data_IF_347644762075
#
_entry.id   IF_347644762075
#
_cell.length_a   1.000
_cell.length_b   1.000
_cell.length_c   1.000
_cell.angle_alpha   90.00
_cell.angle_beta   90.00
_cell.angle_gamma   90.00
#
_symmetry.space_group_name_H-M   'P 1'
#
loop_
_entity.id
_entity.type
_entity.pdbx_description
1 polymer ?
#
# COMPACT_ATOMS: atom_id res chain seq x y z
N UNK A 1 27.23 -10.55 -1.04
CA UNK A 1 25.52 -10.20 -0.96
C UNK A 1 25.88 -8.65 -0.37
N UNK A 2 27.11 -7.99 -0.10
CA UNK A 2 27.13 -6.89 0.30
C UNK A 2 26.56 -5.55 -0.25
N UNK A 3 26.86 -5.76 -1.95
CA UNK A 3 26.79 -4.26 -2.50
C UNK A 3 24.90 -4.51 -3.19
N UNK A 4 24.42 -5.69 -3.58
CA UNK A 4 22.99 -5.64 -3.45
C UNK A 4 21.91 -5.46 -1.96
N UNK A 5 22.72 -5.29 -1.02
CA UNK A 5 21.96 -5.47 0.24
C UNK A 5 22.00 -3.59 0.54
N UNK A 6 23.48 -2.95 0.62
CA UNK A 6 23.25 -1.57 0.55
C UNK A 6 22.75 -0.92 -0.50
N UNK A 7 22.65 -1.41 -2.28
CA UNK A 7 21.87 -0.75 -2.90
C UNK A 7 20.00 -0.83 -2.77
N UNK A 8 19.76 -2.15 -1.91
CA UNK A 8 18.56 -2.21 -1.57
C UNK A 8 18.37 -1.11 -0.48
N UNK A 9 18.70 -1.11 0.25
CA UNK A 9 18.84 -0.01 1.83
C UNK A 9 19.03 1.45 1.12
N UNK A 10 19.51 1.80 0.35
CA UNK A 10 19.77 3.43 -0.43
C UNK A 10 18.56 3.58 -1.39
N UNK A 11 18.11 2.39 -1.83
CA UNK A 11 16.39 2.45 -2.70
C UNK A 11 15.39 2.63 -1.74
N UNK A 12 15.67 2.08 -0.72
CA UNK A 12 14.32 2.34 0.49
C UNK A 12 13.84 3.42 0.80
N UNK A 13 13.05 4.12 0.83
CA UNK A 13 12.68 5.28 1.16
C UNK A 13 12.75 5.77 2.39
N UNK A 14 13.71 7.08 2.54
CA UNK A 14 13.55 6.89 3.62
C UNK A 14 12.21 7.05 4.95
N UNK A 15 12.88 6.91 6.36
CA UNK A 15 11.87 6.22 7.53
C UNK A 15 11.97 4.62 6.97
N UNK A 16 12.82 4.29 6.91
CA UNK A 16 13.14 2.79 6.89
C UNK A 16 13.93 2.02 8.31
N UNK A 17 12.96 0.69 8.57
CA UNK A 17 13.66 0.33 9.96
C UNK A 17 14.31 -1.40 9.48
N UNK A 18 15.08 -1.47 10.06
CA UNK A 18 16.23 -2.60 9.14
C UNK A 18 16.35 -3.79 10.44
N UNK A 19 15.92 -4.79 10.16
CA UNK A 19 15.70 -5.87 11.26
C UNK A 19 16.98 -6.70 10.56
N UNK A 20 18.16 -7.49 11.39
CA UNK A 20 18.72 -8.42 11.90
C UNK A 20 18.21 -9.21 12.05
N UNK A 21 17.71 -10.35 10.96
CA UNK A 21 16.80 -11.94 11.53
C UNK A 21 17.65 -12.67 11.52
N UNK A 22 17.88 -13.71 12.42
CA UNK A 22 18.59 -14.59 12.58
C UNK A 22 19.73 -14.83 12.86
N UNK A 23 20.44 -16.00 13.58
CA UNK A 23 22.08 -15.94 14.07
C UNK A 23 22.90 -16.12 12.84
N UNK A 24 22.16 -15.91 11.62
CA UNK A 24 23.76 -15.15 10.84
C UNK A 24 23.62 -13.98 9.96
N UNK A 25 21.82 -13.51 10.44
CA UNK A 25 21.96 -11.75 10.19
C UNK A 25 22.70 -11.06 11.32
N UNK A 26 22.47 -11.81 13.00
CA UNK A 26 22.61 -11.13 13.73
C UNK A 26 24.10 -11.12 14.19
N UNK A 27 24.88 -11.90 13.88
CA UNK A 27 26.66 -12.55 13.63
C UNK A 27 27.14 -13.17 13.07
N UNK A 28 26.99 -13.59 11.59
CA UNK A 28 27.33 -14.36 10.59
C UNK A 28 26.96 -16.00 11.51
N UNK A 29 26.58 -16.01 12.33
CA UNK A 29 26.07 -17.61 13.19
C UNK A 29 27.20 -18.65 12.99
N UNK A 30 26.67 -19.81 12.35
CA UNK A 30 27.78 -21.07 12.35
C UNK A 30 28.81 -20.62 11.40
N UNK A 31 28.43 -20.04 10.07
CA UNK A 31 29.46 -19.35 9.33
C UNK A 31 30.74 -18.31 9.94
N UNK A 32 30.32 -17.95 10.78
CA UNK A 32 31.51 -16.77 11.97
C UNK A 32 32.61 -17.06 11.80
N UNK A 33 33.71 -16.29 10.68
CA UNK A 33 34.60 -16.01 10.43
C UNK A 33 35.07 -17.24 9.64
N UNK A 34 34.44 -16.99 8.16
CA UNK A 34 34.35 -17.85 6.81
C UNK A 34 34.41 -16.33 6.24
N UNK A 35 36.06 -16.65 5.01
CA UNK A 35 36.53 -15.81 3.77
C UNK A 35 35.59 -15.27 3.36
N UNK A 36 34.01 -15.59 3.26
CA UNK A 36 32.75 -15.03 2.27
C UNK A 36 31.87 -14.54 3.05
N UNK A 37 32.21 -14.50 4.56
CA UNK A 37 30.81 -13.54 5.41
C UNK A 37 31.45 -12.74 5.90
N UNK A 38 30.50 -12.00 6.30
CA UNK A 38 31.00 -9.97 6.73
C UNK A 38 31.03 -10.34 8.34
N UNK A 39 30.50 -11.05 8.92
CA UNK A 39 30.10 -11.44 10.46
C UNK A 39 28.62 -11.11 10.00
N UNK A 40 28.36 -9.91 11.29
CA UNK A 40 26.93 -9.51 11.26
C UNK A 40 26.33 -8.38 10.08
N UNK A 41 24.72 -8.46 9.62
CA UNK A 41 24.96 -7.37 9.23
C UNK A 41 24.21 -6.24 9.01
N UNK A 42 24.76 -5.61 10.77
CA UNK A 42 25.05 -4.39 11.49
C UNK A 42 26.73 -4.12 10.48
N UNK A 43 27.26 -5.07 9.96
CA UNK A 43 28.44 -4.11 9.46
C UNK A 43 28.33 -3.88 8.01
N UNK A 44 27.04 -4.12 7.17
CA UNK A 44 26.58 -3.60 6.17
C UNK A 44 25.74 -2.16 6.32
N UNK A 45 24.85 -2.71 6.96
CA UNK A 45 23.46 -1.38 6.90
C UNK A 45 22.92 -1.07 8.24
N UNK A 46 22.75 -0.07 9.24
CA UNK A 46 22.25 0.12 10.35
C UNK A 46 21.23 -0.73 10.86
N UNK A 47 21.37 -1.39 11.55
CA UNK A 47 20.37 -2.29 12.52
C UNK A 47 19.54 -1.44 13.51
N UNK A 48 18.25 -1.42 13.32
CA UNK A 48 17.21 -1.33 14.48
C UNK A 48 16.93 -1.90 15.88
N UNK A 49 16.64 -2.91 15.07
CA UNK A 49 16.10 -4.25 15.73
C UNK A 49 16.96 -5.59 15.53
N UNK A 50 17.56 -6.67 16.25
CA UNK A 50 17.88 -7.77 16.01
C UNK A 50 16.68 -8.47 16.43
N UNK A 51 16.57 -10.23 16.03
CA UNK A 51 15.42 -10.96 16.44
C UNK A 51 16.46 -12.32 16.22
N UNK A 52 16.95 -12.83 17.29
CA UNK A 52 17.99 -13.84 17.25
C UNK A 52 16.89 -15.38 16.89
N UNK A 53 17.99 -16.19 16.67
CA UNK A 53 17.77 -17.61 16.48
C UNK A 53 17.88 -18.61 14.98
N UNK A 54 17.46 -19.70 14.93
CA UNK A 54 18.35 -20.40 13.56
C UNK A 54 17.43 -21.87 13.90
N UNK A 55 16.51 -20.99 12.77
CA UNK A 55 15.88 -19.78 12.57
C UNK A 55 14.90 -19.19 13.66
N UNK A 56 14.77 -18.37 13.84
CA UNK A 56 13.92 -17.57 14.79
C UNK A 56 12.68 -18.20 15.07
N UNK A 57 11.82 -18.51 16.27
CA UNK A 57 11.01 -19.03 16.54
C UNK A 57 9.55 -18.05 16.24
N UNK A 58 8.35 -18.71 15.59
CA UNK A 58 7.24 -17.73 15.02
C UNK A 58 7.14 -16.66 16.44
N UNK A 59 7.13 -16.99 17.55
CA UNK A 59 6.76 -16.28 18.57
C UNK A 59 8.15 -15.10 18.87
N UNK A 60 9.34 -15.57 18.49
CA UNK A 60 10.23 -14.58 18.57
C UNK A 60 9.93 -13.06 17.47
N UNK A 61 9.55 -13.93 16.46
CA UNK A 61 10.04 -13.28 15.46
C UNK A 61 8.54 -12.61 15.78
N UNK A 62 7.56 -12.83 15.81
CA UNK A 62 6.42 -11.64 16.10
C UNK A 62 6.67 -10.78 17.16
N UNK A 63 6.95 -11.15 18.29
CA UNK A 63 7.94 -10.10 19.14
C UNK A 63 8.69 -9.19 18.28
N UNK A 64 10.01 -9.42 17.91
CA UNK A 64 10.71 -8.59 17.29
C UNK A 64 9.91 -7.55 16.71
N UNK A 65 8.59 -7.96 15.47
CA UNK A 65 8.62 -7.03 14.50
C UNK A 65 7.43 -5.80 15.70
N UNK A 66 7.28 -6.93 17.07
CA UNK A 66 6.45 -5.75 18.16
C UNK A 66 7.24 -4.89 18.70
N UNK A 67 8.14 -5.12 18.95
CA UNK A 67 9.62 -3.84 19.08
C UNK A 67 9.65 -3.14 17.85
N UNK A 68 10.00 -3.75 16.91
CA UNK A 68 10.25 -3.18 15.54
C UNK A 68 9.55 -1.82 15.53
N UNK A 69 7.85 -2.12 15.76
CA UNK A 69 6.97 -1.08 15.65
C UNK A 69 6.41 -0.43 16.97
N UNK A 70 7.30 -0.53 17.96
CA UNK A 70 7.07 -0.05 19.13
C UNK A 70 5.54 -0.28 19.66
N UNK A 71 5.23 -2.07 19.73
CA UNK A 71 3.68 -2.30 20.00
C UNK A 71 3.61 -2.52 21.26
N UNK A 72 5.02 -2.79 21.91
CA UNK A 72 5.27 -3.66 23.42
C UNK A 72 5.08 -2.89 23.88
N UNK A 73 4.60 -1.57 24.50
CA UNK A 73 3.96 -0.92 24.69
C UNK A 73 2.57 -0.92 25.22
N UNK A 74 1.84 -1.19 23.83
CA UNK A 74 0.73 -1.80 24.24
C UNK A 74 0.49 -3.18 25.00
N UNK A 75 1.62 -3.03 26.24
CA UNK A 75 0.75 -4.32 27.27
C UNK A 75 -0.57 -4.40 27.23
N UNK A 76 -1.59 -5.43 27.26
CA UNK A 76 -2.51 -5.69 27.32
C UNK A 76 -2.80 -5.99 28.97
N UNK A 77 -2.58 -4.69 28.95
CA UNK A 77 -3.45 -4.82 30.95
C UNK A 77 -5.29 -4.93 30.22
N UNK A 78 -5.30 -6.82 30.69
CA UNK A 78 -6.80 -7.35 30.44
C UNK A 78 -7.55 -6.02 31.49
N UNK A 79 -7.95 -5.41 31.33
CA UNK A 79 -8.73 -4.25 31.96
C UNK A 79 -10.14 -4.68 32.11
N UNK A 80 -10.46 -5.73 32.84
CA UNK A 80 -11.72 -6.11 33.06
C UNK A 80 -13.24 -4.84 32.71
N UNK A 81 -13.38 -4.77 31.88
CA UNK A 81 -14.07 -3.24 31.63
C UNK A 81 -15.70 -4.14 32.12
N UNK A 82 -15.89 -4.28 33.54
CA UNK A 82 -17.33 -4.32 33.28
C UNK A 82 -17.58 -2.84 32.90
N UNK A 83 -18.30 -3.13 32.07
CA UNK A 83 -19.14 -1.91 31.48
C UNK A 83 -20.11 -1.23 32.33
N UNK A 84 -20.03 -0.16 32.81
CA UNK A 84 -20.65 0.51 33.85
C UNK A 84 -22.09 0.98 32.63
N UNK A 85 -23.41 0.61 33.02
CA UNK A 85 -24.61 0.81 32.23
C UNK A 85 -24.46 2.40 31.90
N UNK A 86 -24.35 2.61 30.86
CA UNK A 86 -24.18 4.25 30.23
C UNK A 86 -23.04 4.74 29.59
N UNK A 87 -21.99 4.32 29.74
CA UNK A 87 -20.53 5.04 29.14
C UNK A 87 -21.04 5.40 27.44
N UNK A 88 -21.01 6.31 26.86
CA UNK A 88 -20.53 7.11 25.78
C UNK A 88 -19.42 6.87 25.59
N UNK A 89 -18.68 6.23 24.60
CA UNK A 89 -17.63 6.12 23.91
C UNK A 89 -17.17 7.22 23.35
N UNK A 90 -16.29 7.91 23.85
CA UNK A 90 -16.07 9.54 23.60
C UNK A 90 -14.50 8.87 22.35
N UNK A 91 -14.45 9.58 21.32
CA UNK A 91 -13.75 9.00 20.11
C UNK A 91 -12.32 10.10 20.60
N UNK A 92 -11.25 9.53 20.33
CA UNK A 92 -9.97 10.32 20.31
C UNK A 92 -9.60 11.55 20.63
N UNK A 93 -10.52 11.93 19.34
CA UNK A 93 -10.48 13.29 18.45
C UNK A 93 -12.02 13.65 18.39
N UNK A 94 -12.89 14.25 19.68
CA UNK A 94 -14.38 14.55 19.31
C UNK A 94 -14.81 15.67 18.39
N UNK A 95 -13.77 16.70 18.82
CA UNK A 95 -13.90 18.04 17.40
C UNK A 95 -13.47 17.50 15.85
N UNK A 96 -13.20 16.52 15.90
CA UNK A 96 -12.24 16.38 14.13
C UNK A 96 -13.71 15.39 14.10
N UNK A 97 -14.71 15.79 12.77
CA UNK A 97 -15.33 14.72 11.74
C UNK A 97 -14.84 13.61 11.50
N UNK A 98 -15.21 11.89 11.59
CA UNK A 98 -14.79 11.11 11.23
C UNK A 98 -14.20 10.87 10.21
N UNK A 99 -15.05 11.30 8.76
CA UNK A 99 -14.60 11.24 7.67
C UNK A 99 -13.28 11.82 7.75
N UNK A 100 -12.90 13.69 7.79
CA UNK A 100 -12.16 14.11 7.60
C UNK A 100 -10.47 13.41 7.98
N UNK A 101 -10.91 12.61 9.97
CA UNK A 101 -9.67 12.00 10.08
C UNK A 101 -9.23 10.39 9.69
N UNK A 102 -9.89 9.73 8.90
CA UNK A 102 -9.92 8.59 8.38
C UNK A 102 -9.07 9.04 7.16
N UNK A 103 -10.05 9.79 5.76
CA UNK A 103 -9.01 11.00 4.96
C UNK A 103 -7.75 11.38 4.62
N UNK A 104 -7.24 12.03 6.52
CA UNK A 104 -5.65 12.52 6.33
C UNK A 104 -4.97 10.85 7.41
N UNK A 105 -5.68 10.06 7.40
CA UNK A 105 -4.86 9.32 8.02
C UNK A 105 -4.86 8.12 6.80
N UNK A 106 -5.66 8.24 5.95
CA UNK A 106 -4.84 7.47 4.49
C UNK A 106 -3.54 8.06 3.93
N UNK A 107 -4.35 9.05 3.75
CA UNK A 107 -3.02 10.31 3.12
C UNK A 107 -2.12 9.95 3.65
N UNK A 108 -1.90 10.16 4.76
CA UNK A 108 -0.69 9.77 5.52
C UNK A 108 -0.14 9.25 5.73
N UNK A 109 -0.92 7.66 5.50
CA UNK A 109 0.06 6.30 5.26
C UNK A 109 0.14 6.13 3.84
N UNK A 110 -0.24 6.91 2.84
CA UNK A 110 0.32 6.66 1.60
C UNK A 110 1.08 7.30 1.35
N UNK A 111 1.55 8.78 1.79
CA UNK A 111 2.83 9.40 2.22
C UNK A 111 4.14 8.82 2.97
N UNK A 112 3.77 7.80 3.69
CA UNK A 112 4.92 7.93 4.70
C UNK A 112 4.86 6.61 5.32
N UNK A 113 3.77 5.64 5.08
CA UNK A 113 3.85 4.48 5.18
C UNK A 113 2.85 4.33 6.82
N UNK A 114 2.35 3.23 7.42
CA UNK A 114 1.45 2.83 8.51
C UNK A 114 2.12 3.55 9.70
N UNK A 115 3.87 3.34 10.36
CA UNK A 115 4.28 4.01 11.37
C UNK A 115 4.12 5.64 11.54
N UNK A 116 4.84 6.05 10.48
CA UNK A 116 5.29 7.00 10.34
C UNK A 116 4.34 8.29 9.83
N UNK A 117 3.50 7.21 8.56
CA UNK A 117 1.95 8.38 8.56
C UNK A 117 1.27 8.96 9.78
N UNK A 118 1.05 7.23 10.91
CA UNK A 118 0.11 7.58 11.96
C UNK A 118 1.10 8.44 13.15
N UNK A 119 2.10 8.57 13.38
CA UNK A 119 2.88 9.35 13.99
C UNK A 119 2.83 10.61 13.90
N UNK A 120 2.64 11.02 12.25
CA UNK A 120 2.88 12.44 12.17
C UNK A 120 1.42 12.71 11.52
N UNK A 121 0.42 12.26 11.27
CA UNK A 121 -0.91 12.46 11.92
C UNK A 121 -1.67 12.68 13.13
N UNK A 122 -0.53 12.19 13.99
CA UNK A 122 -1.52 12.24 15.51
C UNK A 122 -0.73 13.08 15.68
N UNK A 123 0.45 13.82 15.70
CA UNK A 123 1.35 15.13 15.75
C UNK A 123 0.62 15.93 15.28
N UNK A 124 0.30 15.77 13.77
CA UNK A 124 -0.22 17.30 13.35
C UNK A 124 -1.73 17.34 13.87
N UNK A 125 -2.67 16.42 14.12
CA UNK A 125 -3.71 16.76 14.87
C UNK A 125 -4.07 17.16 16.15
N UNK A 126 -3.00 16.43 17.01
CA UNK A 126 -2.80 17.34 18.44
C UNK A 126 -2.24 18.78 18.13
N UNK A 127 -1.66 19.28 17.69
CA UNK A 127 -1.12 20.50 17.30
C UNK A 127 -2.19 21.28 16.99
N UNK A 128 -3.21 21.37 16.03
CA UNK A 128 -4.03 21.46 15.64
C UNK A 128 -5.53 21.70 16.67
N UNK A 129 -5.04 20.50 17.18
CA UNK A 129 -6.53 20.64 18.45
C UNK A 129 -6.03 21.69 19.89
N UNK A 130 -4.67 21.67 19.85
CA UNK A 130 -4.48 22.66 20.87
C UNK A 130 -4.07 23.81 20.18
N UNK A 131 -3.92 24.02 18.96
CA UNK A 131 -3.66 25.69 18.44
C UNK A 131 -4.39 25.73 16.90
N UNK A 132 -5.63 25.99 16.77
CA UNK A 132 -6.38 25.86 15.61
C UNK A 132 -5.82 27.05 14.82
N UNK A 133 -5.08 28.09 15.18
CA UNK A 133 -4.33 29.05 14.05
C UNK A 133 -3.13 28.24 13.46
N UNK A 134 -2.70 27.27 13.39
CA UNK A 134 -1.53 26.68 13.31
C UNK A 134 0.34 27.04 13.41
N UNK A 135 0.14 28.28 15.12
CA UNK A 135 1.38 28.70 14.67
C UNK A 135 2.23 27.30 15.37
N UNK A 136 1.61 26.63 16.06
CA UNK A 136 2.58 25.24 16.98
C UNK A 136 3.02 24.57 15.74
N UNK A 137 2.10 24.23 14.41
CA UNK A 137 2.42 23.42 13.77
C UNK A 137 3.87 24.11 12.70
N UNK A 138 3.65 25.33 12.39
CA UNK A 138 4.54 25.81 11.90
C UNK A 138 5.96 25.52 12.47
N UNK A 139 6.08 25.73 13.92
CA UNK A 139 6.95 26.08 14.93
C UNK A 139 7.76 24.30 14.90
N UNK A 140 6.56 23.23 15.15
CA UNK A 140 7.31 22.03 14.38
C UNK A 140 8.10 21.85 13.52
N UNK A 141 7.88 22.18 12.33
CA UNK A 141 7.89 22.52 11.05
C UNK A 141 9.11 22.87 10.82
N UNK A 142 9.71 23.98 11.49
CA UNK A 142 10.86 24.94 11.59
C UNK A 142 12.22 23.93 12.34
N UNK A 143 11.39 23.37 13.50
CA UNK A 143 12.48 22.56 14.53
C UNK A 143 12.75 21.38 13.76
N UNK A 144 12.07 20.46 13.13
CA UNK A 144 12.15 19.80 12.60
C UNK A 144 13.25 19.81 11.48
N UNK A 145 13.63 20.56 10.96
CA UNK A 145 13.79 20.94 9.30
C UNK A 145 14.18 19.94 8.26
N UNK A 146 12.79 19.46 8.18
CA UNK A 146 12.85 18.45 7.43
C UNK A 146 12.04 18.58 6.26
N UNK A 147 12.40 18.88 4.98
CA UNK A 147 11.67 18.90 3.60
C UNK A 147 10.54 18.19 3.31
N UNK A 148 10.44 16.80 3.35
CA UNK A 148 9.84 15.84 3.07
C UNK A 148 8.76 15.91 3.92
N UNK A 149 8.96 16.03 5.68
CA UNK A 149 7.71 16.17 6.54
C UNK A 149 7.27 17.43 6.43
N UNK A 150 7.81 18.37 5.94
CA UNK A 150 6.93 19.48 5.27
C UNK A 150 6.19 19.10 4.50
N UNK A 151 6.45 18.87 3.36
CA UNK A 151 5.64 18.05 2.19
C UNK A 151 4.65 17.51 2.88
N UNK A 152 4.91 16.54 3.21
CA UNK A 152 3.18 15.44 4.03
C UNK A 152 2.71 16.50 4.76
N UNK A 153 2.55 17.05 5.49
CA UNK A 153 1.86 17.99 5.58
C UNK A 153 0.87 19.01 5.51
N UNK A 154 1.83 19.68 4.36
CA UNK A 154 1.46 20.93 3.34
C UNK A 154 0.09 19.72 2.52
N UNK A 155 0.54 18.38 2.03
CA UNK A 155 -0.15 17.49 1.84
C UNK A 155 -1.50 17.39 2.75
N UNK A 156 -1.37 16.97 3.93
CA UNK A 156 -2.18 16.74 4.63
C UNK A 156 -3.50 17.78 4.84
N UNK A 157 -2.34 19.07 5.08
CA UNK A 157 -3.08 20.13 4.65
C UNK A 157 -4.64 20.53 3.98
N UNK A 158 -4.18 19.93 2.75
CA UNK A 158 -4.93 19.97 1.40
C UNK A 158 -6.45 19.20 1.62
N UNK A 159 -5.79 18.06 2.38
CA UNK A 159 -7.03 17.33 2.79
C UNK A 159 -8.03 17.85 3.27
N UNK A 160 -7.31 18.26 4.78
CA UNK A 160 -7.83 18.70 6.06
C UNK A 160 -8.78 20.22 5.34
N UNK A 161 -8.71 20.99 4.56
CA UNK A 161 -9.53 21.93 4.05
C UNK A 161 -10.64 21.58 3.03
N UNK A 162 -10.24 20.38 2.69
CA UNK A 162 -11.76 19.95 1.77
C UNK A 162 -10.91 20.21 0.32
N UNK A 163 -9.95 20.81 -0.03
CA UNK A 163 -8.67 20.90 -1.37
C UNK A 163 -8.11 19.98 -1.81
N UNK A 164 -8.94 18.71 -1.64
CA UNK A 164 -8.91 17.84 -2.17
C UNK A 164 -9.23 18.64 -3.66
N UNK A 165 -8.39 19.07 -4.50
CA UNK A 165 -9.39 18.81 -6.10
C UNK A 165 -10.47 17.44 -5.78
N UNK A 166 -11.43 18.21 -6.40
CA UNK A 166 -12.07 17.57 -7.01
C UNK A 166 -10.94 16.70 -8.47
N UNK A 167 -9.68 16.28 -7.95
CA UNK A 167 -9.22 15.68 -8.97
C UNK A 167 -9.65 14.59 -9.57
N UNK A 168 -10.92 14.51 -10.44
CA UNK A 168 -11.53 13.30 -10.99
C UNK A 168 -10.64 12.04 -10.45
N UNK A 169 -11.65 11.58 -9.13
CA UNK A 169 -11.28 10.31 -8.96
C UNK A 169 -11.48 9.16 -9.93
N UNK A 170 -10.38 9.10 -10.25
CA UNK A 170 -10.50 8.00 -11.77
C UNK A 170 -9.87 6.24 -11.34
N UNK A 171 -10.81 5.63 -11.78
CA UNK A 171 -10.83 4.34 -11.34
C UNK A 171 -9.51 3.83 -12.85
N UNK A 172 -8.80 3.35 -12.57
CA UNK A 172 -7.99 2.80 -13.69
C UNK A 172 -7.94 1.45 -13.55
N UNK A 173 -8.38 0.65 -15.13
CA UNK A 173 -8.65 -0.28 -15.04
C UNK A 173 -6.89 -1.09 -15.92
N UNK A 174 -6.12 -1.62 -15.27
CA UNK A 174 -5.06 -2.27 -15.31
C UNK A 174 -4.67 -3.12 -16.06
N UNK A 175 -4.25 -3.89 -17.38
CA UNK A 175 -4.14 -5.43 -17.72
C UNK A 175 -2.60 -5.62 -17.75
N UNK A 176 -2.60 -6.91 -17.44
CA UNK A 176 -1.44 -7.71 -17.57
C UNK A 176 -0.91 -8.14 -18.84
N UNK A 177 0.45 -7.42 -19.58
CA UNK A 177 0.68 -7.46 -20.65
C UNK A 177 2.27 -8.55 -20.67
N UNK A 178 2.84 -8.67 -19.74
CA UNK A 178 4.15 -9.61 -19.59
C UNK A 178 4.14 -10.36 -18.20
N UNK A 179 4.41 -11.52 -18.30
CA UNK A 179 5.30 -11.66 -16.63
C UNK A 179 7.06 -12.17 -17.32
N UNK A 180 7.69 -11.29 -16.79
CA UNK A 180 9.14 -10.85 -16.73
C UNK A 180 9.84 -12.46 -16.50
N UNK A 181 9.70 -13.39 -15.60
CA UNK A 181 10.24 -14.41 -15.45
C UNK A 181 9.94 -15.99 -16.35
N UNK A 182 8.77 -15.95 -16.76
CA UNK A 182 8.70 -16.64 -18.04
C UNK A 182 8.49 -16.55 -19.10
N UNK A 183 9.07 -15.66 -20.03
CA UNK A 183 9.93 -16.15 -20.79
C UNK A 183 11.25 -16.10 -21.64
N UNK A 184 11.69 -16.73 -22.85
CA UNK A 184 13.27 -17.27 -23.29
C UNK A 184 13.62 -15.84 -23.99
N UNK A 185 12.71 -14.84 -23.89
CA UNK A 185 13.17 -13.54 -25.06
C UNK A 185 14.71 -13.15 -24.47
N UNK A 186 15.04 -12.95 -25.98
CA UNK A 186 16.49 -12.09 -25.84
C UNK A 186 16.21 -10.58 -25.08
N UNK A 187 16.75 -10.31 -23.86
CA UNK A 187 16.51 -9.31 -22.92
C UNK A 187 17.57 -8.21 -23.58
N UNK A 188 17.31 -7.20 -23.80
CA UNK A 188 18.66 -5.67 -23.87
C UNK A 188 19.12 -5.94 -22.69
N UNK A 189 20.83 -5.44 -23.13
CA UNK A 189 21.59 -5.64 -22.01
C UNK A 189 21.26 -5.12 -20.67
N UNK A 190 21.17 -3.71 -20.91
CA UNK A 190 20.20 -3.17 -19.71
C UNK A 190 19.63 -3.38 -19.18
N UNK A 191 18.88 -4.37 -19.95
CA UNK A 191 17.43 -4.61 -18.38
C UNK A 191 18.14 -5.99 -17.72
N UNK A 192 18.87 -6.53 -18.21
CA UNK A 192 19.44 -7.87 -18.12
C UNK A 192 19.45 -7.57 -15.88
N UNK A 193 20.18 -6.55 -15.54
CA UNK A 193 20.26 -6.44 -14.29
C UNK A 193 19.41 -6.56 -13.53
N UNK A 194 17.79 -6.17 -13.59
CA UNK A 194 17.10 -6.22 -13.05
C UNK A 194 16.62 -8.07 -12.83
N UNK A 195 16.71 -8.17 -13.60
CA UNK A 195 16.38 -10.15 -13.30
C UNK A 195 17.64 -10.13 -12.41
N UNK A 196 18.74 -10.45 -12.31
CA UNK A 196 20.00 -10.77 -11.22
C UNK A 196 19.45 -10.19 -9.94
N UNK A 197 19.10 -8.56 -10.22
CA UNK A 197 18.75 -8.30 -8.71
C UNK A 197 17.38 -9.03 -8.19
N UNK A 198 16.20 -9.39 -8.83
CA UNK A 198 15.21 -10.13 -8.67
C UNK A 198 15.12 -11.61 -8.49
N UNK A 199 16.13 -12.27 -8.72
CA UNK A 199 16.78 -13.57 -8.86
C UNK A 199 17.50 -13.50 -7.18
N UNK A 200 18.60 -12.36 -7.32
CA UNK A 200 18.88 -12.41 -6.11
C UNK A 200 18.31 -11.65 -4.27
N UNK A 201 17.31 -11.55 -4.91
CA UNK A 201 16.00 -11.22 -3.26
C UNK A 201 15.16 -12.33 -3.03
N UNK A 202 15.28 -13.29 -4.22
CA UNK A 202 14.95 -14.95 -3.75
C UNK A 202 14.18 -15.10 -5.17
N UNK A 203 14.50 -16.72 -5.38
CA UNK A 203 13.33 -17.31 -6.51
C UNK A 203 12.21 -17.40 -5.89
N UNK A 204 11.38 -16.72 -5.14
CA UNK A 204 9.62 -16.30 -4.78
C UNK A 204 9.68 -15.05 -5.25
N UNK A 205 10.41 -13.94 -5.54
CA UNK A 205 9.46 -13.29 -6.37
C UNK A 205 9.86 -12.94 -7.57
N UNK A 206 9.33 -14.18 -7.96
CA UNK A 206 9.74 -14.83 -9.35
C UNK A 206 8.62 -14.15 -10.22
N UNK A 207 7.65 -13.50 -10.35
CA UNK A 207 7.67 -12.63 -10.68
C UNK A 207 7.02 -11.38 -11.20
N UNK A 208 7.75 -10.61 -11.98
CA UNK A 208 7.24 -9.32 -12.81
C UNK A 208 6.26 -9.11 -13.51
N UNK A 209 4.95 -8.40 -13.20
CA UNK A 209 3.64 -8.45 -13.26
C UNK A 209 4.14 -7.18 -13.81
N UNK A 210 4.10 -7.06 -15.53
CA UNK A 210 4.21 -5.80 -16.18
C UNK A 210 2.67 -5.41 -16.77
N UNK A 211 2.24 -4.46 -15.93
CA UNK A 211 0.62 -3.74 -15.90
C UNK A 211 1.04 -2.82 -17.26
N UNK A 212 -0.35 -2.65 -17.72
CA UNK A 212 -0.44 -1.31 -18.80
C UNK A 212 -1.75 -0.89 -18.73
N UNK A 213 -2.18 0.52 -18.35
CA UNK A 213 -3.59 1.31 -18.25
C UNK A 213 -4.03 0.56 -19.85
N UNK A 214 -5.16 -0.27 -19.62
CA UNK A 214 -6.37 -0.05 -20.53
C UNK A 214 -7.26 0.80 -20.72
N UNK A 215 -7.80 1.47 -19.54
CA UNK A 215 -8.42 2.49 -19.52
C UNK A 215 -8.67 3.00 -18.32
N UNK A 216 -8.98 4.17 -18.33
CA UNK A 216 -9.57 4.88 -17.52
C UNK A 216 -11.34 6.15 -17.42
N UNK A 217 -11.84 5.48 -16.13
CA UNK A 217 -12.89 6.37 -16.27
C UNK A 217 -13.11 7.07 -14.27
N UNK A 218 -13.64 7.85 -14.64
CA UNK A 218 -13.98 8.93 -13.42
C UNK A 218 -15.24 7.83 -12.57
N UNK A 219 -14.81 8.38 -11.12
CA UNK A 219 -15.33 7.26 -9.79
C UNK A 219 -17.21 7.54 -10.13
N UNK A 220 -17.51 9.07 -10.32
CA UNK A 220 -19.20 8.81 -10.93
C UNK A 220 -19.83 8.20 -11.69
N UNK A 221 -18.94 7.67 -13.11
CA UNK A 221 -19.30 7.18 -13.74
C UNK A 221 -19.11 5.27 -13.48
N UNK A 222 -18.36 5.27 -12.59
CA UNK A 222 -18.70 3.92 -12.50
C UNK A 222 -19.39 3.87 -11.59
N UNK A 223 -19.81 4.69 -10.24
CA UNK A 223 -20.99 4.39 -9.32
C UNK A 223 -22.46 4.31 -10.60
N UNK A 224 -22.41 5.26 -11.64
CA UNK A 224 -23.54 4.69 -12.52
C UNK A 224 -24.02 3.54 -12.76
N UNK A 225 -22.55 3.19 -13.41
CA UNK A 225 -22.70 1.29 -13.73
C UNK A 225 -23.55 0.41 -12.73
N UNK A 226 -22.14 0.62 -11.33
CA UNK A 226 -23.08 -0.30 -10.33
C UNK A 226 -24.22 -0.50 -10.33
N UNK A 227 -24.81 1.34 -10.16
CA UNK A 227 -26.37 1.71 -9.96
C UNK A 227 -27.26 0.78 -10.90
N UNK A 228 -26.66 0.39 -12.04
CA UNK A 228 -27.62 -0.31 -13.11
C UNK A 228 -27.35 -1.31 -13.26
N UNK A 229 -26.17 -2.46 -12.81
CA UNK A 229 -26.21 -3.68 -12.95
C UNK A 229 -27.10 -4.57 -12.18
N UNK A 230 -27.67 -5.07 -12.89
CA UNK A 230 -29.01 -5.95 -12.24
C UNK A 230 -28.62 -7.27 -11.31
N UNK A 231 -27.51 -7.77 -11.82
CA UNK A 231 -26.81 -9.20 -11.90
C UNK A 231 -25.64 -8.82 -10.77
N UNK A 232 -26.04 -10.10 -9.02
CA UNK A 232 -25.38 -9.19 -8.29
C UNK A 232 -24.16 -9.47 -7.70
N UNK A 233 -24.56 -10.71 -8.67
CA UNK A 233 -22.74 -11.51 -8.28
C UNK A 233 -21.44 -10.42 -8.93
N UNK A 234 -22.17 -9.51 -10.27
CA UNK A 234 -21.16 -8.53 -11.61
C UNK A 234 -21.08 -7.52 -10.41
N UNK A 235 -22.10 -7.12 -9.84
CA UNK A 235 -22.47 -5.89 -8.88
C UNK A 235 -21.40 -5.96 -7.40
N UNK A 236 -21.29 -6.82 -6.82
CA UNK A 236 -20.47 -7.55 -5.68
C UNK A 236 -19.17 -7.37 -5.54
N UNK A 237 -18.84 -8.13 -6.76
CA UNK A 237 -17.77 -7.86 -7.29
C UNK A 237 -16.86 -6.17 -7.61
N UNK A 238 -17.39 -5.72 -8.76
CA UNK A 238 -17.03 -4.53 -8.52
C UNK A 238 -17.01 -3.54 -7.53
N UNK A 239 -18.20 -3.82 -7.06
CA UNK A 239 -18.45 -3.09 -5.62
C UNK A 239 -17.02 -3.51 -4.65
N UNK A 240 -16.61 -4.41 -5.24
CA UNK A 240 -14.89 -4.52 -4.46
C UNK A 240 -14.08 -3.74 -4.13
N UNK A 241 -14.13 -2.54 -5.68
CA UNK A 241 -13.25 -1.42 -5.57
C UNK A 241 -13.25 -0.11 -4.39
N UNK A 242 -14.62 -0.26 -4.16
CA UNK A 242 -14.93 0.84 -2.73
C UNK A 242 -14.75 0.29 -1.51
N UNK A 243 -14.52 -0.83 -1.36
CA UNK A 243 -14.58 -1.63 -0.05
C UNK A 243 -12.98 -1.64 -0.01
N UNK A 244 -12.23 -2.10 -0.64
CA UNK A 244 -10.42 -2.92 -0.50
C UNK A 244 -9.51 -1.59 -1.47
N UNK A 245 -10.54 -0.87 -2.06
CA UNK A 245 -9.43 0.09 -3.08
C UNK A 245 -8.82 -0.17 -4.14
N UNK A 246 -8.89 -2.13 -4.73
CA UNK A 246 -8.56 -2.23 -5.68
C UNK A 246 -9.29 -4.45 -5.78
N UNK A 247 -9.14 -4.65 -6.92
CA UNK A 247 -10.31 -6.12 -7.04
C UNK A 247 -8.56 -6.34 -8.24
N UNK A 248 -8.96 -7.61 -8.13
CA UNK A 248 -8.30 -8.87 -9.51
C UNK A 248 -9.23 -9.27 -9.99
N UNK A 249 -9.70 -8.91 -11.20
CA UNK A 249 -10.45 -9.46 -12.77
C UNK A 249 -9.66 -10.46 -13.20
N UNK A 250 -9.87 -12.11 -12.83
CA UNK A 250 -9.41 -12.92 -13.34
C UNK A 250 -10.16 -13.72 -14.96
N UNK A 251 -9.76 -14.59 -15.81
CA UNK A 251 -10.77 -15.23 -16.32
C UNK A 251 -11.98 -15.88 -15.88
N UNK A 252 -12.18 -16.26 -14.93
CA UNK A 252 -13.12 -17.17 -14.11
C UNK A 252 -14.57 -15.57 -14.29
N UNK A 253 -14.26 -14.31 -14.27
CA UNK A 253 -15.39 -13.27 -13.59
C UNK A 253 -15.20 -12.45 -15.13
N UNK A 254 -14.30 -12.91 -16.12
CA UNK A 254 -14.37 -11.91 -17.82
C UNK A 254 -16.03 -12.73 -18.33
N UNK A 255 -16.48 -13.90 -18.41
CA UNK A 255 -18.15 -14.14 -19.29
C UNK A 255 -19.08 -14.08 -18.17
N UNK A 256 -18.94 -13.23 -17.08
CA UNK A 256 -19.82 -12.97 -16.03
C UNK A 256 -20.16 -11.23 -16.12
N UNK A 257 -19.15 -10.52 -15.92
CA UNK A 257 -19.43 -9.57 -16.21
C UNK A 257 -19.29 -8.74 -17.83
N UNK A 258 -19.04 -9.36 -18.32
CA UNK A 258 -19.21 -9.31 -20.27
C UNK A 258 -21.22 -9.63 -20.37
N UNK A 259 -21.68 -9.86 -19.86
CA UNK A 259 -23.03 -10.62 -19.89
C UNK A 259 -23.66 -9.57 -18.96
N UNK A 260 -23.04 -8.89 -17.81
CA UNK A 260 -23.59 -7.97 -16.52
C UNK A 260 -24.06 -6.71 -17.31
N UNK A 261 -22.55 -6.35 -18.41
CA UNK A 261 -22.51 -5.28 -18.80
C UNK A 261 -22.69 -5.02 -19.87
N UNK A 262 -23.14 -6.27 -21.01
CA UNK A 262 -23.55 -5.77 -22.44
C UNK A 262 -25.06 -5.24 -22.82
N UNK A 263 -25.84 -5.39 -21.20
CA UNK A 263 -27.15 -4.87 -22.36
C UNK A 263 -26.80 -3.46 -21.61
N UNK A 264 -26.25 -2.98 -20.63
CA UNK A 264 -26.01 -1.51 -20.27
C UNK A 264 -25.22 -0.98 -21.34
N UNK A 265 -24.78 -1.39 -22.74
CA UNK A 265 -23.82 -0.36 -23.65
C UNK A 265 -24.98 -0.37 -24.69
N UNK A 266 -26.00 -1.32 -24.87
CA UNK A 266 -27.33 -0.75 -25.65
C UNK A 266 -28.40 0.34 -24.73
N UNK A 267 -28.59 0.24 -23.62
CA UNK A 267 -29.13 1.22 -23.17
C UNK A 267 -29.08 2.64 -22.23
N UNK A 268 -28.01 2.68 -22.78
CA UNK A 268 -26.65 4.10 -21.79
C UNK A 268 -27.38 5.38 -22.46
N UNK A 269 -27.57 6.15 -21.51
CA UNK A 269 -28.54 7.65 -22.17
C UNK A 269 -27.77 8.28 -22.27
N UNK A 270 -26.11 8.39 -22.41
CA UNK A 270 -24.90 9.37 -23.25
C UNK A 270 -24.62 8.70 -24.14
N UNK A 271 -23.76 9.00 -25.22
CA UNK A 271 -22.86 8.65 -26.32
C UNK A 271 -21.49 8.29 -25.82
N UNK A 272 -21.56 8.88 -24.52
CA UNK A 272 -19.69 9.17 -23.75
C UNK A 272 -19.80 7.70 -22.48
N UNK A 273 -21.03 7.34 -22.02
CA UNK A 273 -21.54 5.87 -21.42
C UNK A 273 -21.44 4.61 -22.21
N UNK A 274 -22.09 4.38 -23.56
CA UNK A 274 -22.00 3.97 -24.25
C UNK A 274 -20.36 3.58 -24.62
N UNK A 275 -19.60 4.10 -24.90
CA UNK A 275 -18.41 4.04 -25.54
C UNK A 275 -17.42 3.19 -24.46
N UNK A 276 -17.66 4.19 -23.14
CA UNK A 276 -16.68 3.87 -22.16
C UNK A 276 -17.34 2.35 -21.60
N UNK A 277 -18.47 1.71 -21.49
CA UNK A 277 -18.83 0.52 -21.34
C UNK A 277 -18.60 -0.33 -22.63
N UNK A 278 -18.74 0.34 -23.78
CA UNK A 278 -17.92 -0.55 -24.54
C UNK A 278 -16.72 -0.79 -25.05
N UNK A 279 -15.94 0.06 -24.58
CA UNK A 279 -14.61 -0.06 -24.31
C UNK A 279 -14.35 -1.04 -23.14
N UNK A 280 -14.96 -1.10 -21.56
CA UNK A 280 -14.79 -2.07 -21.00
C UNK A 280 -15.14 -3.19 -21.23
N UNK A 281 -16.26 -3.47 -22.50
CA UNK A 281 -16.13 -4.96 -22.78
C UNK A 281 -15.22 -5.35 -24.02
N UNK A 282 -14.71 -4.21 -24.60
CA UNK A 282 -13.76 -4.57 -25.35
C UNK A 282 -12.85 -5.34 -24.63
N UNK A 283 -12.50 -4.56 -23.83
CA UNK A 283 -11.07 -4.88 -22.63
C UNK A 283 -11.47 -6.92 -22.13
N UNK A 284 -12.73 -6.57 -21.83
CA UNK A 284 -13.22 -7.94 -21.24
C UNK A 284 -12.87 -8.88 -22.42
N UNK A 285 -13.55 -9.08 -22.84
CA UNK A 285 -12.79 -10.08 -24.43
C UNK A 285 -11.78 -10.20 -25.02
N UNK A 286 -10.48 -8.89 -24.58
CA UNK A 286 -8.89 -9.33 -24.82
C UNK A 286 -8.61 -9.93 -23.48
N UNK A 287 -8.75 -9.78 -22.62
CA UNK A 287 -8.59 -10.74 -21.62
C UNK A 287 -9.00 -12.05 -20.94
N UNK A 288 -10.37 -12.22 -21.80
CA UNK A 288 -10.84 -13.87 -22.21
C UNK A 288 -10.13 -14.68 -23.30
N UNK A 289 -9.43 -13.62 -24.29
CA UNK A 289 -8.64 -14.36 -25.24
C UNK A 289 -7.30 -14.41 -25.71
N UNK A 290 -6.78 -14.03 -24.17
CA UNK A 290 -5.22 -14.52 -24.28
C UNK A 290 -5.01 -15.58 -23.03
N UNK A 291 -4.04 -16.35 -24.04
CA UNK A 291 -3.52 -17.44 -23.08
C UNK A 291 -2.96 -16.95 -22.07
N UNK A 292 -2.76 -17.32 -20.89
CA UNK A 292 -2.64 -17.34 -19.66
C UNK A 292 -0.93 -17.29 -19.83
N UNK A 293 -0.70 -15.78 -20.04
CA UNK A 293 0.77 -15.40 -19.70
C UNK A 293 1.14 -16.07 -18.21
#
# INVERSE_FOLDING_TARGET
MRMPALRAYESAPDHKICVSYGACGVGGGIFHDLYSVWGGSDTIVPIDVWIPGCPPTPAATIHGFAVALGLLQQKIHAVDYRDPTGVTMQPLWPQIPPSQRIAIEREARRLAGYRQGREICDRLLRHLSDDPTGNRVNTWLREADDPRLNSIVQQLFRVLRGLHGEECREIVFWMLRKKFIASSDEMPEHSSQVMYYSLAIGHHVGVIDCLNVAFRCPLTEYEDWLALVEEEQARRKMLGVMTFGEIVIDASHTALLTRAFAPLADDATSAWQARSIHSFICWMKLCRNRPSI
#
